data_IF_273833476962
#
_entry.id   IF_273833476962
#
_cell.length_a   1.000
_cell.length_b   1.000
_cell.length_c   1.000
_cell.angle_alpha   90.00
_cell.angle_beta   90.00
_cell.angle_gamma   90.00
#
_symmetry.space_group_name_H-M   'P 1'
#
loop_
_entity.id
_entity.type
_entity.pdbx_description
1 polymer ?
#
# COMPACT_ATOMS: atom_id res chain seq x y z
N UNK A 1 -50.49 2.76 -2.92
CA UNK A 1 -48.86 2.85 -3.01
C UNK A 1 -48.62 3.68 -3.90
N UNK A 2 -48.19 4.93 -3.92
CA UNK A 2 -47.54 6.14 -4.37
C UNK A 2 -47.03 5.19 -5.76
N UNK A 3 -46.99 5.46 -7.06
CA UNK A 3 -46.15 4.71 -7.72
C UNK A 3 -44.55 5.48 -7.79
N UNK A 4 -43.72 4.55 -7.83
CA UNK A 4 -42.14 4.99 -8.15
C UNK A 4 -41.95 5.49 -9.21
N UNK A 5 -41.20 6.55 -9.37
CA UNK A 5 -40.96 7.69 -10.45
C UNK A 5 -40.18 6.45 -11.17
N UNK A 6 -40.28 6.88 -12.35
CA UNK A 6 -39.61 6.04 -13.56
C UNK A 6 -38.28 5.91 -13.38
N UNK A 7 -37.18 6.94 -12.81
CA UNK A 7 -35.88 6.64 -12.77
C UNK A 7 -35.69 6.17 -11.37
N UNK A 8 -36.23 6.30 -10.79
CA UNK A 8 -36.10 5.47 -9.04
C UNK A 8 -36.31 3.75 -9.47
N UNK A 9 -36.88 3.26 -10.54
CA UNK A 9 -37.12 2.36 -11.01
C UNK A 9 -35.99 1.67 -11.75
N UNK A 10 -35.37 2.31 -12.51
CA UNK A 10 -34.19 1.78 -13.03
C UNK A 10 -33.44 1.88 -12.47
N UNK A 11 -32.82 3.07 -11.46
CA UNK A 11 -31.63 2.77 -10.40
C UNK A 11 -31.88 1.32 -9.61
N UNK A 12 -33.03 1.52 -9.11
CA UNK A 12 -33.49 -0.38 -8.02
C UNK A 12 -33.04 -1.19 -9.14
N UNK A 13 -33.90 -1.35 -10.34
CA UNK A 13 -33.05 -2.37 -11.30
C UNK A 13 -31.52 -2.57 -11.05
N UNK A 14 -30.72 -1.44 -11.69
CA UNK A 14 -29.44 -1.53 -11.44
C UNK A 14 -28.80 -2.15 -10.24
N UNK A 15 -29.35 -1.67 -8.94
CA UNK A 15 -28.64 -2.06 -7.97
C UNK A 15 -28.95 -3.57 -7.76
N UNK A 16 -30.12 -4.01 -8.05
CA UNK A 16 -30.32 -5.37 -7.66
C UNK A 16 -29.30 -6.38 -8.79
N UNK A 17 -29.06 -5.66 -10.37
CA UNK A 17 -28.43 -6.70 -11.41
C UNK A 17 -26.73 -6.31 -10.69
N UNK A 18 -26.62 -5.36 -9.95
CA UNK A 18 -25.00 -5.38 -9.37
C UNK A 18 -24.85 -5.93 -8.43
N UNK A 19 -25.85 -6.80 -7.43
CA UNK A 19 -26.11 -7.48 -6.47
C UNK A 19 -26.12 -8.87 -6.91
N UNK A 20 -26.80 -8.90 -7.64
CA UNK A 20 -26.91 -10.51 -8.18
C UNK A 20 -25.32 -11.27 -9.17
N UNK A 21 -24.73 -10.11 -9.77
CA UNK A 21 -23.23 -9.88 -10.15
C UNK A 21 -22.56 -10.02 -8.92
N UNK A 22 -22.66 -9.45 -8.03
CA UNK A 22 -21.95 -9.74 -6.90
C UNK A 22 -21.80 -10.76 -6.28
N UNK A 23 -22.84 -11.68 -6.01
CA UNK A 23 -23.32 -12.82 -5.51
C UNK A 23 -22.41 -14.16 -6.25
N UNK A 24 -22.32 -13.52 -7.70
CA UNK A 24 -22.08 -14.83 -8.72
C UNK A 24 -20.98 -14.51 -8.86
N UNK A 25 -19.84 -13.06 -8.77
CA UNK A 25 -18.64 -12.78 -8.74
C UNK A 25 -18.33 -14.03 -7.29
N UNK A 26 -18.71 -13.97 -6.69
CA UNK A 26 -18.04 -14.44 -5.24
C UNK A 26 -18.14 -15.41 -4.98
N UNK A 27 -19.33 -16.31 -5.80
CA UNK A 27 -19.37 -17.71 -5.88
C UNK A 27 -18.79 -18.23 -6.65
N UNK A 28 -18.17 -18.00 -7.83
CA UNK A 28 -17.50 -18.18 -8.93
C UNK A 28 -15.86 -17.87 -8.04
N UNK A 29 -15.19 -16.87 -7.58
CA UNK A 29 -14.41 -17.15 -6.86
C UNK A 29 -13.83 -18.39 -5.55
N UNK A 30 -15.38 -18.40 -4.87
CA UNK A 30 -14.69 -19.30 -4.03
C UNK A 30 -15.22 -21.25 -4.56
N UNK A 31 -15.73 -21.37 -5.75
CA UNK A 31 -15.19 -22.26 -6.59
C UNK A 31 -14.11 -22.52 -7.55
N UNK A 32 -13.49 -21.44 -7.80
CA UNK A 32 -12.13 -21.47 -8.69
C UNK A 32 -10.80 -21.48 -7.66
N UNK A 33 -11.39 -21.06 -6.38
CA UNK A 33 -10.10 -21.09 -5.16
C UNK A 33 -9.00 -22.44 -4.83
N UNK A 34 -9.95 -23.48 -5.24
CA UNK A 34 -9.15 -24.74 -5.22
C UNK A 34 -8.08 -24.85 -6.49
N UNK A 35 -8.53 -23.93 -8.00
CA UNK A 35 -8.12 -24.30 -8.46
C UNK A 35 -6.57 -23.34 -9.25
N UNK A 36 -6.54 -22.33 -8.44
CA UNK A 36 -5.77 -21.31 -8.18
C UNK A 36 -4.53 -21.34 -6.82
N UNK A 37 -5.24 -22.40 -6.43
CA UNK A 37 -3.34 -23.41 -5.37
C UNK A 37 -3.44 -22.39 -4.28
N UNK A 38 -4.17 -22.08 -3.35
CA UNK A 38 -2.97 -20.91 -2.22
C UNK A 38 -2.25 -22.65 -1.23
N UNK A 39 -0.88 -22.14 -1.02
CA UNK A 39 -0.71 -22.65 -0.39
C UNK A 39 -1.25 -23.48 0.85
N UNK A 40 -2.09 -22.86 1.55
CA UNK A 40 -2.05 -23.14 3.03
C UNK A 40 -3.45 -23.08 2.90
N UNK A 41 -3.96 -24.50 3.70
CA UNK A 41 -5.60 -24.53 3.96
C UNK A 41 -5.66 -23.79 4.86
N UNK A 42 -4.91 -22.63 5.72
CA UNK A 42 -5.43 -21.59 7.27
C UNK A 42 -5.42 -20.43 5.84
N UNK A 43 -4.47 -20.20 5.12
CA UNK A 43 -4.73 -18.52 4.45
C UNK A 43 -5.63 -18.86 3.80
N UNK A 44 -6.60 -19.77 3.28
CA UNK A 44 -7.53 -20.07 2.71
C UNK A 44 -9.03 -19.86 3.18
N UNK A 45 -8.60 -19.64 4.41
CA UNK A 45 -10.24 -19.19 5.14
C UNK A 45 -9.91 -17.47 5.72
N UNK A 46 -8.41 -16.96 5.80
CA UNK A 46 -8.84 -15.56 5.84
C UNK A 46 -8.87 -15.04 4.48
N UNK A 47 -8.37 -15.25 3.34
CA UNK A 47 -8.23 -14.67 2.38
C UNK A 47 -10.14 -14.86 1.11
N UNK A 48 -11.13 -13.75 1.20
CA UNK A 48 -11.66 -13.54 0.71
C UNK A 48 -11.79 -12.61 -0.74
N UNK A 49 -12.49 -12.88 -1.58
CA UNK A 49 -12.97 -12.17 -2.43
C UNK A 49 -14.01 -11.24 -1.87
N UNK A 50 -14.19 -9.94 -1.72
CA UNK A 50 -15.54 -8.89 -1.63
C UNK A 50 -15.56 -7.92 -2.85
N UNK A 51 -16.78 -7.38 -3.18
CA UNK A 51 -16.81 -6.46 -4.03
C UNK A 51 -18.19 -5.22 -2.62
N UNK A 52 -17.47 -4.15 -2.74
CA UNK A 52 -17.79 -3.01 -1.56
C UNK A 52 -19.02 -2.77 -2.44
N UNK A 53 -20.09 -2.13 -1.46
CA UNK A 53 -21.51 -1.56 -2.33
C UNK A 53 -21.03 -0.13 -2.47
N UNK A 54 -19.62 0.50 -1.88
CA UNK A 54 -19.55 1.64 -2.12
C UNK A 54 -19.64 2.23 -3.58
N UNK A 55 -20.47 3.07 -4.31
CA UNK A 55 -20.07 3.40 -5.83
C UNK A 55 -19.40 4.81 -5.72
N UNK A 56 -19.04 5.84 -5.19
CA UNK A 56 -18.46 6.83 -5.10
C UNK A 56 -17.31 6.14 -5.09
N UNK A 57 -16.05 6.67 -5.86
CA UNK A 57 -15.16 6.57 -6.34
C UNK A 57 -14.39 8.18 -5.98
N UNK A 58 -13.48 8.54 -5.23
CA UNK A 58 -13.50 9.86 -4.81
C UNK A 58 -11.58 9.71 -6.00
N UNK A 59 -11.25 8.74 -6.26
CA UNK A 59 -9.85 9.27 -6.43
C UNK A 59 -10.57 9.40 -8.22
N UNK A 60 -11.48 8.82 -8.97
CA UNK A 60 -11.42 9.81 -10.48
C UNK A 60 -11.80 11.26 -10.54
N UNK A 61 -12.65 11.62 -8.79
CA UNK A 61 -13.12 12.95 -9.02
C UNK A 61 -11.78 14.32 -8.93
N UNK A 62 -10.74 13.45 -7.70
CA UNK A 62 -9.76 14.03 -7.60
C UNK A 62 -8.50 14.49 -8.48
N UNK A 63 -8.96 15.73 -8.56
CA UNK A 63 -8.27 16.52 -10.34
C UNK A 63 -6.93 16.33 -9.83
N UNK A 64 -6.08 16.97 -9.10
CA UNK A 64 -5.10 16.82 -8.83
C UNK A 64 -4.10 15.54 -8.34
N UNK A 65 -5.13 14.36 -7.89
CA UNK A 65 -4.74 12.57 -8.19
C UNK A 65 -4.73 12.39 -9.33
N UNK A 66 -5.61 12.82 -10.10
CA UNK A 66 -5.38 12.33 -11.65
C UNK A 66 -4.80 13.16 -12.48
N UNK A 67 -4.71 14.09 -12.22
CA UNK A 67 -3.19 15.08 -12.77
C UNK A 67 -1.68 13.79 -12.39
N UNK A 68 -1.52 14.17 -11.24
CA UNK A 68 -0.22 13.07 -11.37
C UNK A 68 -0.33 11.47 -11.86
N UNK A 69 -1.48 10.88 -11.42
CA UNK A 69 -1.44 9.49 -11.97
C UNK A 69 -1.22 9.41 -13.16
N UNK A 70 -1.85 10.26 -14.34
CA UNK A 70 -1.38 10.30 -15.50
C UNK A 70 -0.22 10.79 -16.15
N UNK A 71 0.93 11.10 -14.91
CA UNK A 71 2.27 11.35 -15.20
C UNK A 71 3.15 10.15 -15.13
N UNK A 72 2.13 8.99 -14.19
CA UNK A 72 3.00 7.86 -13.87
C UNK A 72 3.03 6.68 -14.33
N UNK A 73 4.09 6.01 -14.78
CA UNK A 73 4.38 4.69 -15.93
C UNK A 73 3.05 3.52 -15.07
N UNK A 74 1.76 4.01 -15.19
CA UNK A 74 0.67 2.49 -14.87
C UNK A 74 0.62 1.51 -15.18
N UNK A 75 1.30 1.23 -16.28
CA UNK A 75 1.56 -0.55 -16.92
C UNK A 75 2.58 -1.25 -16.36
N UNK A 76 3.46 -0.41 -15.33
CA UNK A 76 4.63 -1.02 -14.75
C UNK A 76 4.06 -1.01 -13.07
N UNK A 77 3.00 -1.01 -12.82
CA UNK A 77 2.27 -0.99 -11.53
C UNK A 77 1.56 -2.15 -10.93
N UNK A 78 2.88 -2.55 -9.39
CA UNK A 78 2.22 -3.61 -8.61
C UNK A 78 0.58 -3.09 -8.17
N UNK A 79 0.48 -1.71 -8.24
CA UNK A 79 -0.63 -1.28 -6.92
C UNK A 79 -0.93 -0.57 -7.59
N UNK A 80 -2.68 -0.85 -7.55
CA UNK A 80 -4.02 -0.19 -8.18
C UNK A 80 -4.25 1.14 -8.26
N UNK A 81 -4.87 1.62 -8.89
CA UNK A 81 -5.20 3.21 -8.58
C UNK A 81 -5.61 3.38 -7.20
N UNK A 82 -6.70 2.63 -6.83
CA UNK A 82 -7.24 3.00 -5.38
C UNK A 82 -6.16 2.91 -4.23
N UNK A 83 -5.51 1.97 -4.39
CA UNK A 83 -4.03 1.65 -3.55
C UNK A 83 -2.98 3.26 -3.41
N UNK A 84 -2.78 3.56 -4.75
CA UNK A 84 -2.25 4.99 -4.96
C UNK A 84 -2.71 5.93 -4.42
N UNK A 85 -4.28 6.21 -4.60
CA UNK A 85 -4.63 6.51 -3.44
C UNK A 85 -5.11 7.50 -2.37
N UNK A 86 -4.46 6.02 -1.75
CA UNK A 86 -4.79 5.63 -0.35
C UNK A 86 -3.08 6.57 0.06
N UNK A 87 -2.74 6.13 -0.99
CA UNK A 87 -1.25 7.09 -0.13
C UNK A 87 -0.87 7.91 -0.73
N UNK A 88 -1.64 8.58 -1.66
CA UNK A 88 -2.06 10.31 -1.96
C UNK A 88 -2.79 10.68 -0.54
N UNK A 89 -3.82 10.00 -0.12
CA UNK A 89 -4.57 10.73 1.05
C UNK A 89 -3.48 10.60 2.05
N UNK A 90 -2.95 9.90 2.51
CA UNK A 90 -1.84 9.48 3.66
C UNK A 90 -1.31 10.35 3.30
N UNK A 91 -0.59 10.96 2.79
CA UNK A 91 0.41 12.61 2.64
C UNK A 91 -0.02 13.45 2.57
N UNK A 92 -1.67 13.77 2.50
CA UNK A 92 -2.49 14.67 2.64
C UNK A 92 -2.55 15.00 3.98
N UNK A 93 -2.91 13.79 4.91
CA UNK A 93 -3.41 13.44 6.23
C UNK A 93 -2.57 13.95 7.19
N UNK A 94 -1.13 13.65 6.56
CA UNK A 94 0.15 13.76 7.79
C UNK A 94 1.16 15.44 7.50
N UNK A 95 0.51 16.36 6.69
CA UNK A 95 0.73 17.16 6.63
C UNK A 95 1.48 18.47 7.52
N UNK A 96 0.55 17.94 8.81
CA UNK A 96 0.90 19.05 9.74
C UNK A 96 1.79 18.16 10.78
N UNK A 97 2.20 16.55 10.68
CA UNK A 97 2.63 15.99 11.59
C UNK A 97 4.42 15.87 11.31
N UNK A 98 5.56 16.10 12.29
CA UNK A 98 6.83 16.41 12.26
C UNK A 98 7.16 15.27 11.37
N UNK A 99 8.28 15.15 10.88
CA UNK A 99 8.82 14.48 10.08
C UNK A 99 9.02 14.21 8.33
N UNK A 100 9.63 13.18 8.14
CA UNK A 100 9.81 13.27 6.73
C UNK A 100 9.00 11.96 6.20
N UNK A 101 9.15 11.15 4.94
CA UNK A 101 8.29 10.59 4.13
C UNK A 101 9.14 9.51 3.51
N UNK A 102 8.97 8.28 3.90
CA UNK A 102 9.71 7.17 3.77
C UNK A 102 9.14 6.08 2.90
N UNK A 103 9.34 5.34 2.00
CA UNK A 103 9.40 4.00 1.42
C UNK A 103 10.22 3.19 1.18
N UNK A 104 10.10 1.91 2.19
CA UNK A 104 10.44 0.81 1.46
C UNK A 104 9.86 -0.53 0.71
N UNK A 105 10.78 -0.95 -0.17
CA UNK A 105 10.24 -1.23 -1.31
C UNK A 105 10.06 -0.64 -2.31
N UNK A 106 10.90 -0.08 -3.21
CA UNK A 106 10.42 1.30 -4.02
C UNK A 106 10.27 0.03 -5.45
N UNK A 107 11.18 -0.79 -5.50
CA UNK A 107 10.62 -1.42 -7.18
C UNK A 107 11.20 -0.63 -8.54
N UNK A 108 10.41 0.10 -8.98
CA UNK A 108 10.38 0.62 -10.28
C UNK A 108 9.86 2.31 -9.83
N UNK A 109 10.10 2.12 -8.55
CA UNK A 109 9.94 4.00 -8.56
C UNK A 109 8.34 4.69 -8.74
N UNK A 110 7.12 3.76 -8.72
CA UNK A 110 6.21 4.64 -9.15
C UNK A 110 5.04 5.09 -8.09
N UNK A 111 5.36 4.25 -6.77
CA UNK A 111 4.74 4.72 -5.52
C UNK A 111 5.57 6.07 -4.98
N UNK A 112 7.00 5.69 -5.17
CA UNK A 112 8.14 6.85 -4.58
C UNK A 112 7.65 8.14 -5.63
N UNK A 113 7.47 8.12 -6.43
CA UNK A 113 7.37 9.01 -7.53
C UNK A 113 5.90 9.90 -7.24
N UNK A 114 4.73 9.18 -7.04
CA UNK A 114 3.66 9.72 -6.29
C UNK A 114 3.64 10.68 -4.67
N UNK A 115 4.19 9.36 -4.34
CA UNK A 115 4.52 10.10 -2.58
C UNK A 115 5.61 11.43 -2.71
N UNK A 116 6.62 11.21 -3.43
CA UNK A 116 7.76 12.90 -4.21
C UNK A 116 6.45 13.90 -4.36
N UNK A 117 5.43 13.79 -5.29
CA UNK A 117 4.85 14.64 -6.13
C UNK A 117 3.63 15.09 -4.96
N UNK A 118 3.20 14.83 -4.27
CA UNK A 118 2.38 14.84 -3.15
C UNK A 118 2.62 15.47 -2.63
N UNK A 119 4.14 15.35 -1.30
CA UNK A 119 4.79 15.58 -0.32
C UNK A 119 5.94 17.09 -0.89
N UNK A 120 5.70 17.43 -2.30
CA UNK A 120 6.45 18.32 -2.72
C UNK A 120 4.80 19.68 -2.64
N UNK A 121 3.75 19.04 -2.80
CA UNK A 121 2.36 19.73 -3.07
C UNK A 121 1.82 20.02 -1.50
N UNK A 122 2.35 18.97 -0.96
CA UNK A 122 1.17 19.31 0.62
C UNK A 122 1.88 19.62 1.86
N UNK A 123 3.37 19.41 1.42
CA UNK A 123 4.49 19.54 2.64
C UNK A 123 5.70 19.44 2.04
N UNK A 124 6.14 20.64 1.45
CA UNK A 124 7.24 20.70 0.41
C UNK A 124 8.88 20.78 1.15
N UNK A 125 8.35 20.82 2.60
CA UNK A 125 10.05 20.98 3.27
C UNK A 125 10.07 19.02 3.81
N UNK A 126 9.02 18.38 3.33
CA UNK A 126 9.74 17.07 3.95
C UNK A 126 10.77 16.23 2.89
N UNK A 127 11.57 15.75 3.20
CA UNK A 127 12.09 14.78 2.44
C UNK A 127 11.47 13.60 2.12
N UNK A 128 11.34 12.74 0.81
CA UNK A 128 11.19 11.37 0.52
C UNK A 128 12.57 10.43 0.35
N UNK A 129 12.73 9.59 1.61
CA UNK A 129 13.75 8.34 1.15
C UNK A 129 13.01 7.05 1.10
N UNK A 130 13.64 6.63 -0.56
CA UNK A 130 13.34 5.58 -0.77
C UNK A 130 14.38 4.22 -0.33
N UNK A 131 14.04 3.36 -0.09
CA UNK A 131 14.70 2.33 0.52
C UNK A 131 15.05 1.23 -0.76
N UNK A 132 15.83 0.48 -0.88
CA UNK A 132 15.26 -0.92 -2.17
C UNK A 132 16.65 -2.05 -2.19
N UNK A 133 16.63 -3.22 -2.29
CA UNK A 133 17.81 -3.79 -2.56
C UNK A 133 18.18 -4.09 -4.61
N UNK A 134 17.46 -3.11 -5.02
CA UNK A 134 17.36 -3.49 -6.53
C UNK A 134 17.61 -4.89 -6.98
N UNK A 135 17.48 -5.69 -6.02
CA UNK A 135 17.90 -7.16 -6.04
C UNK A 135 16.80 -8.28 -6.28
N UNK A 136 15.67 -7.62 -5.72
CA UNK A 136 14.31 -8.09 -5.82
C UNK A 136 14.14 -8.44 -4.48
N UNK A 137 13.35 -9.38 -3.98
CA UNK A 137 12.48 -10.02 -2.68
C UNK A 137 13.75 -9.92 -1.74
N UNK A 138 13.61 -9.85 -0.74
CA UNK A 138 14.32 -10.24 0.65
C UNK A 138 13.93 -10.94 1.73
N UNK A 139 14.72 -11.48 2.44
CA UNK A 139 14.12 -12.52 3.54
C UNK A 139 12.76 -13.01 3.45
N UNK A 140 12.87 -13.60 2.40
CA UNK A 140 11.60 -14.27 2.67
C UNK A 140 12.06 -15.70 3.53
N UNK A 141 10.91 -16.25 4.14
CA UNK A 141 10.82 -17.50 5.43
C UNK A 141 9.98 -18.44 5.08
N UNK A 142 9.64 -19.50 6.34
CA UNK A 142 8.67 -20.38 5.84
C UNK A 142 7.65 -19.37 6.14
N UNK A 143 7.40 -18.64 6.36
CA UNK A 143 6.11 -17.55 6.75
C UNK A 143 5.46 -16.61 5.47
N UNK A 144 6.68 -17.00 4.35
CA UNK A 144 6.40 -16.40 2.81
C UNK A 144 6.08 -17.34 1.19
N UNK A 145 4.97 -18.55 1.61
CA UNK A 145 5.51 -19.52 0.95
C UNK A 145 5.55 -19.29 -0.45
N UNK A 146 4.59 -18.07 -1.18
CA UNK A 146 4.84 -17.98 -2.85
C UNK A 146 6.12 -16.94 -2.70
N UNK A 147 6.91 -16.53 -1.82
CA UNK A 147 8.43 -15.68 -2.36
C UNK A 147 9.44 -16.99 -1.86
N UNK A 148 10.35 -16.53 -2.51
CA UNK A 148 12.03 -17.71 -2.77
C UNK A 148 12.83 -16.26 -2.06
N UNK A 149 12.78 -15.52 -2.79
CA UNK A 149 14.21 -14.12 -2.62
C UNK A 149 14.07 -14.22 -4.48
N UNK A 150 14.08 -12.84 -4.43
CA UNK A 150 14.66 -12.30 -5.88
C UNK A 150 13.54 -11.74 -6.86
N UNK A 151 12.36 -12.26 -6.27
CA UNK A 151 11.19 -11.88 -7.50
C UNK A 151 11.23 -10.10 -7.50
N UNK A 152 10.67 -9.78 -8.66
CA UNK A 152 10.73 -7.79 -8.89
C UNK A 152 12.07 -7.53 -8.91
N UNK A 153 13.18 -8.38 -9.49
CA UNK A 153 14.92 -7.93 -9.56
C UNK A 153 14.62 -6.91 -10.75
N UNK A 154 13.26 -7.05 -11.58
CA UNK A 154 13.48 -6.56 -12.88
C UNK A 154 13.22 -4.91 -12.94
N UNK A 155 14.27 -4.44 -12.20
CA UNK A 155 14.34 -2.90 -11.57
C UNK A 155 15.63 -2.57 -11.42
N UNK A 156 15.59 -1.06 -11.49
CA UNK A 156 16.90 -0.33 -10.72
C UNK A 156 17.04 0.88 -10.34
N UNK A 157 18.06 1.38 -9.56
CA UNK A 157 18.27 2.88 -9.53
C UNK A 157 17.81 3.90 -10.24
N UNK A 158 18.53 3.67 -11.95
CA UNK A 158 18.44 4.38 -12.78
C UNK A 158 17.13 4.22 -13.15
N UNK A 159 16.14 3.00 -13.53
CA UNK A 159 14.81 3.37 -13.41
C UNK A 159 14.33 3.99 -12.96
N UNK A 160 14.10 4.05 -11.43
CA UNK A 160 13.85 4.80 -10.72
C UNK A 160 13.60 5.92 -10.76
N UNK A 161 15.05 6.56 -11.26
CA UNK A 161 15.42 8.33 -11.09
C UNK A 161 15.05 8.66 -12.43
N UNK A 162 14.73 7.96 -13.46
CA UNK A 162 14.12 8.01 -14.38
C UNK A 162 12.54 8.73 -14.35
N UNK A 163 11.94 7.86 -13.52
CA UNK A 163 10.63 7.72 -13.11
C UNK A 163 10.14 9.27 -12.18
N UNK A 164 11.41 9.59 -11.21
CA UNK A 164 10.58 10.25 -10.54
C UNK A 164 11.22 11.94 -11.57
N UNK A 165 12.11 11.65 -12.32
CA UNK A 165 12.34 12.91 -13.27
C UNK A 165 10.50 12.96 -13.86
N UNK A 166 10.22 11.64 -14.49
CA UNK A 166 8.97 12.04 -15.04
C UNK A 166 8.19 13.02 -14.61
N UNK A 167 8.03 12.86 -13.73
CA UNK A 167 7.20 13.34 -12.21
C UNK A 167 7.54 14.64 -11.89
N UNK A 168 8.65 15.41 -12.39
CA UNK A 168 9.37 16.44 -11.31
C UNK A 168 9.72 16.36 -10.38
N UNK A 169 10.15 14.71 -9.48
CA UNK A 169 10.05 14.34 -7.85
C UNK A 169 11.66 14.87 -7.97
N UNK A 170 11.73 16.05 -6.94
CA UNK A 170 13.19 16.26 -6.41
C UNK A 170 13.30 16.42 -5.40
N UNK A 171 12.82 16.41 -4.40
CA UNK A 171 13.10 16.06 -2.98
C UNK A 171 13.33 14.34 -2.26
N UNK A 172 13.60 13.58 -3.21
CA UNK A 172 13.48 11.95 -3.31
C UNK A 172 15.46 11.72 -3.34
N UNK A 173 15.64 11.03 -1.96
CA UNK A 173 16.42 10.17 -1.87
C UNK A 173 16.81 8.85 -1.86
N UNK A 174 17.51 7.90 -2.71
CA UNK A 174 17.47 6.67 -2.24
C UNK A 174 18.75 5.98 -1.90
N UNK A 175 18.57 4.84 -1.19
CA UNK A 175 19.22 4.00 -0.08
C UNK A 175 19.30 2.66 -0.70
N UNK A 176 20.44 2.10 -1.06
CA UNK A 176 20.63 0.99 -1.95
C UNK A 176 20.72 -0.36 -0.30
N UNK A 177 20.16 -0.97 -0.33
CA UNK A 177 20.31 -2.40 0.51
C UNK A 177 19.25 -2.73 0.74
N UNK A 178 19.33 -4.04 2.09
CA UNK A 178 17.87 -4.44 2.45
C UNK A 178 17.86 -3.36 4.02
N UNK A 179 16.56 -2.89 4.02
CA UNK A 179 16.36 -2.39 4.99
C UNK A 179 15.48 -3.05 6.38
N UNK A 180 16.03 -3.02 7.61
CA UNK A 180 16.99 -2.00 7.90
C UNK A 180 18.30 -2.16 8.05
N UNK A 181 18.78 -3.89 7.38
CA UNK A 181 20.29 -4.33 7.58
C UNK A 181 21.23 -3.94 7.46
N UNK A 182 21.67 -3.25 6.25
CA UNK A 182 22.02 -2.37 5.32
C UNK A 182 21.77 -1.24 5.33
N UNK A 183 21.11 -0.59 5.85
CA UNK A 183 20.55 0.92 5.72
C UNK A 183 20.15 1.68 6.72
N UNK A 184 19.85 0.73 8.07
CA UNK A 184 19.54 1.00 8.96
C UNK A 184 19.61 2.48 9.39
N UNK A 185 20.96 3.10 9.37
CA UNK A 185 21.60 4.42 9.76
C UNK A 185 21.20 5.78 9.10
N UNK A 186 20.64 5.64 7.63
CA UNK A 186 19.60 6.14 6.62
C UNK A 186 18.28 6.46 7.02
N UNK A 187 17.70 5.93 8.34
CA UNK A 187 16.45 5.68 8.69
C UNK A 187 16.32 7.75 8.95
N UNK A 188 15.13 8.29 8.31
CA UNK A 188 14.74 9.38 8.96
C UNK A 188 14.52 10.05 10.36
N UNK A 189 15.26 10.78 11.01
CA UNK A 189 14.97 10.87 12.76
C UNK A 189 13.52 11.08 13.13
N UNK A 190 12.63 11.76 12.09
CA UNK A 190 11.28 11.49 12.77
C UNK A 190 10.84 11.52 11.12
N UNK A 191 9.61 10.49 11.27
CA UNK A 191 8.56 9.98 10.07
C UNK A 191 7.59 10.14 10.47
N UNK A 192 6.83 11.12 9.62
CA UNK A 192 5.39 11.23 9.65
C UNK A 192 4.62 10.37 8.41
N UNK A 193 5.14 9.74 7.71
CA UNK A 193 4.92 8.92 7.02
C UNK A 193 5.95 7.58 6.33
N UNK A 194 5.35 6.12 6.59
CA UNK A 194 6.22 4.99 5.93
C UNK A 194 5.29 4.45 4.55
N UNK A 195 5.80 4.17 3.89
CA UNK A 195 5.39 2.91 2.88
C UNK A 195 6.13 2.06 3.33
N UNK A 196 5.35 0.63 3.31
CA UNK A 196 6.35 -0.42 3.34
C UNK A 196 5.17 -1.38 2.49
N UNK A 197 6.37 -2.24 1.44
CA UNK A 197 5.87 -2.63 0.17
C UNK A 197 7.11 -3.99 -0.17
N UNK A 198 6.85 -4.80 0.93
CA UNK A 198 8.13 -5.96 0.65
C UNK A 198 7.95 -7.02 0.48
N UNK A 199 6.89 -7.31 0.50
CA UNK A 199 6.25 -8.89 0.06
C UNK A 199 6.01 -9.80 1.33
N UNK A 200 7.49 -9.51 2.38
CA UNK A 200 7.51 -10.70 3.10
C UNK A 200 7.61 -10.22 4.81
N UNK A 201 7.00 -11.52 5.29
CA UNK A 201 7.23 -11.20 7.24
C UNK A 201 8.23 -10.76 7.68
N UNK A 202 9.26 -11.11 7.40
CA UNK A 202 10.63 -10.83 8.08
C UNK A 202 10.75 -9.44 7.66
N UNK A 203 10.66 -9.34 6.33
CA UNK A 203 11.27 -7.30 6.13
C UNK A 203 10.10 -6.88 6.23
N UNK A 204 8.98 -6.90 6.46
CA UNK A 204 7.54 -6.43 7.20
C UNK A 204 8.44 -5.75 8.79
N UNK A 205 8.30 -6.97 9.63
CA UNK A 205 8.02 -6.90 10.89
C UNK A 205 9.39 -6.25 10.90
N UNK A 206 10.87 -6.64 10.48
CA UNK A 206 12.18 -5.64 11.04
C UNK A 206 11.72 -4.06 10.46
N UNK A 207 11.13 -4.07 9.13
CA UNK A 207 10.75 -2.50 8.58
C UNK A 207 10.15 -1.85 10.25
N UNK A 208 8.81 -2.21 10.62
CA UNK A 208 7.92 -1.91 11.02
C UNK A 208 8.66 -1.54 12.25
N UNK A 209 9.55 -2.48 13.27
CA UNK A 209 10.25 -2.03 14.78
C UNK A 209 11.32 -1.30 14.14
N UNK A 210 11.73 -1.14 13.45
CA UNK A 210 13.16 -0.30 12.92
C UNK A 210 12.75 0.79 13.03
N UNK A 211 11.38 1.24 12.57
CA UNK A 211 11.04 3.27 11.87
C UNK A 211 10.44 3.62 13.32
N UNK A 212 9.63 2.43 13.58
CA UNK A 212 8.43 3.05 15.13
C UNK A 212 8.96 4.18 15.94
N UNK A 213 10.09 3.92 16.48
CA UNK A 213 11.05 4.81 17.09
C UNK A 213 11.05 6.18 17.20
N UNK A 214 11.11 6.30 15.16
CA UNK A 214 10.90 7.47 14.64
C UNK A 214 10.00 7.78 14.48
N UNK A 215 8.75 7.53 14.19
CA UNK A 215 7.80 7.72 13.80
C UNK A 215 6.92 8.28 14.91
N UNK A 216 6.71 10.21 14.28
CA UNK A 216 5.86 10.93 15.12
C UNK A 216 4.59 10.80 15.69
N UNK A 217 4.19 11.21 16.72
CA UNK A 217 2.30 11.05 17.30
C UNK A 217 2.14 11.49 15.97
N UNK A 218 0.86 10.34 15.70
CA UNK A 218 -0.24 10.88 14.37
C UNK A 218 0.46 10.07 13.21
N UNK A 219 1.95 10.01 12.97
CA UNK A 219 2.06 9.36 12.01
C UNK A 219 1.57 7.84 11.29
N UNK A 220 1.91 7.81 10.25
CA UNK A 220 0.94 6.48 9.49
C UNK A 220 1.90 5.56 9.01
N UNK A 221 2.09 4.72 9.05
CA UNK A 221 2.68 3.41 7.99
C UNK A 221 1.92 2.15 7.44
N UNK A 222 1.93 2.93 5.98
CA UNK A 222 0.83 1.85 5.10
C UNK A 222 1.75 0.58 4.52
N UNK A 223 0.97 -0.29 5.18
CA UNK A 223 1.58 -1.79 4.84
C UNK A 223 0.92 -2.12 3.72
N UNK A 224 1.32 -1.94 2.11
CA UNK A 224 0.53 -2.56 0.92
C UNK A 224 -0.50 -4.15 0.61
N UNK A 225 0.92 -5.11 0.63
CA UNK A 225 0.04 -6.39 1.04
C UNK A 225 -0.43 -6.53 1.71
N UNK A 226 -0.72 -6.16 3.15
CA UNK A 226 -1.81 -6.59 3.82
C UNK A 226 -2.61 -7.62 3.51
N UNK A 227 -3.24 -6.90 2.71
CA UNK A 227 -4.64 -7.35 2.07
C UNK A 227 -4.40 -8.62 0.96
N UNK A 228 -3.12 -8.75 0.58
CA UNK A 228 -2.88 -9.35 -0.71
C UNK A 228 -2.62 -11.14 -0.52
N UNK A 229 -3.61 -11.68 -1.23
CA UNK A 229 -3.34 -13.36 -0.78
C UNK A 229 -2.28 -13.83 -1.55
N UNK A 230 -0.98 -13.50 -2.12
CA UNK A 230 -0.02 -13.23 -2.49
C UNK A 230 1.13 -13.42 -1.38
N UNK A 231 0.82 -12.30 -0.47
CA UNK A 231 2.00 -11.83 0.55
C UNK A 231 1.26 -12.01 2.05
N UNK A 232 1.54 -13.66 2.16
CA UNK A 232 0.47 -13.75 3.28
C UNK A 232 0.88 -14.27 4.63
N UNK A 233 2.50 -13.95 4.70
CA UNK A 233 3.60 -13.03 5.77
C UNK A 233 2.92 -11.83 6.47
N UNK A 234 2.59 -10.90 5.34
CA UNK A 234 2.52 -9.57 5.49
C UNK A 234 1.03 -9.49 6.33
N UNK A 235 0.24 -9.80 6.60
CA UNK A 235 -1.01 -9.71 8.02
C UNK A 235 -0.52 -10.21 9.48
N UNK A 236 0.15 -11.03 9.49
CA UNK A 236 0.66 -11.47 10.60
C UNK A 236 1.86 -11.38 11.01
N UNK A 237 2.77 -10.74 10.24
CA UNK A 237 3.35 -9.50 10.91
C UNK A 237 3.35 -8.29 11.34
N UNK A 238 2.54 -7.57 10.84
CA UNK A 238 1.33 -6.17 11.02
C UNK A 238 0.65 -6.25 12.34
N UNK A 239 -0.01 -7.58 12.59
CA UNK A 239 -0.93 -7.59 13.36
C UNK A 239 -0.18 -8.15 15.01
N UNK A 240 1.29 -8.71 14.78
CA UNK A 240 2.12 -9.12 15.94
C UNK A 240 2.45 -7.72 15.97
N UNK A 241 2.98 -6.80 15.41
CA UNK A 241 3.60 -5.80 15.58
C UNK A 241 2.58 -4.78 15.99
N UNK A 242 1.40 -4.85 16.00
CA UNK A 242 0.60 -3.86 16.28
C UNK A 242 0.06 -4.41 18.07
N UNK A 243 0.00 -5.85 17.95
CA UNK A 243 -0.44 -6.06 19.57
C UNK A 243 0.81 -6.27 20.33
N UNK A 244 1.93 -5.87 20.03
CA UNK A 244 2.89 -5.51 20.86
C UNK A 244 3.43 -4.27 21.17
N UNK A 245 2.65 -3.22 21.03
CA UNK A 245 3.02 -1.75 20.92
C UNK A 245 1.64 -1.22 20.90
N UNK A 246 1.28 -0.72 22.50
CA UNK A 246 -0.08 -0.13 23.28
C UNK A 246 -0.44 0.93 22.44
N UNK A 247 0.44 1.92 21.84
CA UNK A 247 0.36 2.98 21.39
C UNK A 247 0.43 3.43 19.58
N UNK A 248 0.48 1.66 19.04
CA UNK A 248 -0.45 1.79 17.61
C UNK A 248 -1.31 1.28 17.15
N UNK A 249 -2.44 1.59 16.45
CA UNK A 249 -3.76 1.22 15.97
C UNK A 249 -3.67 0.95 14.85
N UNK A 250 -4.25 -0.52 14.07
CA UNK A 250 -4.39 -0.39 12.60
C UNK A 250 -5.76 -0.22 12.20
N UNK A 251 -5.94 0.13 10.86
CA UNK A 251 -7.06 0.28 10.01
C UNK A 251 -6.82 -0.55 8.55
N UNK A 252 -8.15 -1.09 8.38
CA UNK A 252 -7.90 -1.63 7.10
C UNK A 252 -8.28 -0.51 6.00
N UNK A 253 -7.86 -0.48 4.50
CA UNK A 253 -8.00 0.33 3.84
C UNK A 253 -8.76 -0.06 2.72
N UNK A 254 -9.44 0.45 1.91
CA UNK A 254 -10.71 -0.48 0.79
C UNK A 254 -9.91 -0.80 -0.37
N UNK A 255 -8.42 -0.08 -0.12
CA UNK A 255 -7.25 -0.76 -1.45
C UNK A 255 -6.48 -2.09 -0.94
N UNK A 256 -7.62 -2.73 0.33
CA UNK A 256 -6.42 -3.26 0.71
C UNK A 256 -4.98 -3.47 1.94
N UNK A 257 -4.90 -1.99 1.84
CA UNK A 257 -3.58 -2.05 2.60
C UNK A 257 -4.08 -1.64 4.55
N UNK A 258 -2.94 -2.18 4.99
CA UNK A 258 -2.86 -2.12 6.22
C UNK A 258 -2.22 -0.90 6.83
N UNK A 259 -2.97 0.18 7.89
CA UNK A 259 -2.65 1.43 8.15
C UNK A 259 -2.52 1.04 9.90
N UNK A 260 -1.32 1.10 9.73
CA UNK A 260 -0.62 1.54 11.40
C UNK A 260 -0.78 3.10 12.13
N UNK A 261 -1.17 3.10 12.70
CA UNK A 261 -1.05 5.04 13.34
C UNK A 261 -0.47 4.47 14.70
N UNK A 262 0.27 6.00 14.66
CA UNK A 262 0.99 5.60 16.17
C UNK A 262 -0.04 6.94 16.72
N UNK A 263 -0.13 6.76 18.43
CA UNK A 263 -1.13 7.28 18.67
C UNK A 263 -0.79 8.17 20.11
N UNK A 264 0.59 7.75 20.45
CA UNK A 264 0.87 8.25 21.52
C UNK A 264 2.62 7.92 21.76
N UNK A 265 3.21 8.20 22.58
CA UNK A 265 4.91 8.32 22.63
C UNK A 265 5.12 6.30 23.43
#
# INVERSE_FOLDING_TARGET
MKKMPFILKFAYIRVNALRFGRIFLETAFKIGRPIIGHPSKTASKSYHFFLTEATYAPWKVDSEFQEVYKMLPTRSVALGEVQLYDLWNSVKSVKKIDGDIMEVGVWRGTSLALLGYASQKYSPNKKIHGFDTFSGVALASENDPLYVGGEHADTSEKIVRDVLAGANVTNAELHIGIYPMDTSEKTPQKISLAHIDVDTYDSTILSLERLWGNASIGARIVCTDYGSCTATGVPPAVEKFVNDHDNAILGYSIGGSGIVQKISL
#
